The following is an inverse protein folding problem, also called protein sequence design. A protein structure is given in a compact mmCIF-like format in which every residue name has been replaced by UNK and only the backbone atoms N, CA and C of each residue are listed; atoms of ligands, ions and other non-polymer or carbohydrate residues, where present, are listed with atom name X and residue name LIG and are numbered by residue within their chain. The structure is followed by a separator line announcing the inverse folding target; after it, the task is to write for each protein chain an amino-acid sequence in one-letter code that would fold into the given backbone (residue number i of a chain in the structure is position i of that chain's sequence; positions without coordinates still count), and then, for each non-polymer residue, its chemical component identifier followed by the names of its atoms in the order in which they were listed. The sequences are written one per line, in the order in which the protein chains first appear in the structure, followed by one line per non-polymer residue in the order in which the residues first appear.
data_IF_968581473199
#
_entry.id   IF_968581473199
#
_cell.length_a   1.000
_cell.length_b   1.000
_cell.length_c   1.000
_cell.angle_alpha   90.00
_cell.angle_beta   90.00
_cell.angle_gamma   90.00
#
_symmetry.space_group_name_H-M   'P 1'
#
loop_
_entity.id
_entity.type
_entity.pdbx_description
1 polymer ?
#
# COMPACT_ATOMS: atom_id res chain seq x y z
N UNK A 1 11.13 -41.33 -12.39
CA UNK A 1 10.77 -40.45 -10.85
C UNK A 1 11.44 -38.92 -11.76
N UNK A 2 10.21 -37.88 -11.29
CA UNK A 2 10.69 -36.82 -11.46
C UNK A 2 11.82 -35.86 -10.45
N UNK A 3 13.15 -35.63 -10.63
CA UNK A 3 13.71 -35.14 -9.32
C UNK A 3 12.67 -33.99 -8.55
N UNK A 4 12.82 -33.88 -7.60
CA UNK A 4 12.60 -32.50 -6.77
C UNK A 4 13.72 -31.76 -6.89
N UNK A 5 13.21 -30.63 -7.31
CA UNK A 5 14.19 -29.51 -8.07
C UNK A 5 14.56 -28.60 -6.54
N UNK A 6 13.30 -29.03 -5.46
CA UNK A 6 14.61 -28.31 -4.09
C UNK A 6 14.87 -29.12 -2.94
N UNK A 7 15.61 -30.11 -3.33
CA UNK A 7 16.83 -31.09 -3.12
C UNK A 7 17.66 -30.91 -2.61
N UNK A 8 18.40 -29.41 -3.57
CA UNK A 8 19.85 -28.86 -3.43
C UNK A 8 19.53 -27.41 -2.07
N UNK A 9 18.16 -27.81 -1.58
CA UNK A 9 18.08 -27.13 -0.51
C UNK A 9 17.97 -27.77 0.59
N UNK A 10 18.04 -28.98 0.67
CA UNK A 10 17.50 -30.04 1.99
C UNK A 10 16.49 -30.37 1.81
N UNK A 11 15.61 -29.89 1.16
CA UNK A 11 13.76 -30.08 1.24
C UNK A 11 13.89 -31.62 0.49
N UNK A 12 13.22 -32.31 1.82
CA UNK A 12 13.33 -34.22 1.09
C UNK A 12 12.01 -34.21 -0.02
N UNK A 13 11.19 -33.60 0.67
CA UNK A 13 9.60 -33.80 0.13
C UNK A 13 8.79 -32.65 0.54
N UNK A 14 8.55 -32.17 -1.37
CA UNK A 14 7.78 -30.82 -1.16
C UNK A 14 6.38 -30.83 -0.86
N UNK A 15 6.05 -30.03 -0.23
CA UNK A 15 4.89 -29.87 0.69
C UNK A 15 3.71 -28.88 -0.30
N UNK A 16 2.50 -29.31 -0.57
CA UNK A 16 1.40 -27.91 -1.11
C UNK A 16 1.65 -26.56 -0.29
N UNK A 17 2.18 -25.60 -0.71
CA UNK A 17 2.07 -24.40 -0.12
C UNK A 17 0.59 -23.87 -0.86
N UNK A 18 -0.59 -23.31 -0.61
CA UNK A 18 -1.31 -22.43 -1.01
C UNK A 18 -0.72 -21.21 -1.42
N UNK A 19 -0.78 -20.69 -2.24
CA UNK A 19 -0.70 -18.97 -3.08
C UNK A 19 -1.65 -18.72 -2.84
N UNK A 20 -1.71 -18.03 -1.46
CA UNK A 20 -2.82 -16.70 -1.23
C UNK A 20 -2.13 -15.65 -1.46
N UNK A 21 -2.84 -14.94 -2.18
CA UNK A 21 -2.82 -13.30 -2.82
C UNK A 21 -3.28 -12.43 -1.21
N UNK A 22 -1.88 -12.07 -1.35
CA UNK A 22 -2.45 -10.66 -0.35
C UNK A 22 -3.49 -9.85 -0.29
N UNK A 23 -4.37 -9.72 0.22
CA UNK A 23 -5.52 -8.57 0.11
C UNK A 23 -5.24 -7.58 1.20
N UNK A 24 -4.49 -6.29 1.02
CA UNK A 24 -4.21 -5.04 1.47
C UNK A 24 -5.21 -3.84 0.82
N UNK A 25 -6.17 -3.59 1.86
CA UNK A 25 -7.11 -2.21 1.36
C UNK A 25 -6.50 -1.24 2.14
N UNK A 26 -6.39 -0.05 1.79
CA UNK A 26 -6.04 0.92 2.25
C UNK A 26 -7.47 2.01 3.12
N UNK A 27 -7.52 1.96 4.09
CA UNK A 27 -8.61 2.31 4.79
C UNK A 27 -8.51 3.71 4.98
N UNK A 28 -8.92 4.53 4.76
CA UNK A 28 -8.89 6.05 5.25
C UNK A 28 -10.26 6.49 5.52
N UNK A 29 -10.86 5.73 6.61
CA UNK A 29 -11.80 6.29 7.25
C UNK A 29 -11.26 6.23 8.93
N UNK A 30 -10.35 5.17 8.81
CA UNK A 30 -10.21 5.59 10.36
C UNK A 30 -8.96 6.22 11.12
N UNK A 31 -9.27 7.04 12.49
CA UNK A 31 -8.57 8.04 12.65
C UNK A 31 -7.43 8.59 11.83
N UNK A 32 -6.67 7.50 11.94
CA UNK A 32 -5.03 7.18 10.97
C UNK A 32 -4.93 7.76 9.97
N UNK A 33 -6.18 7.06 9.13
CA UNK A 33 -6.47 7.20 7.60
C UNK A 33 -6.74 8.79 7.34
N UNK A 34 -7.57 9.37 8.35
CA UNK A 34 -7.96 10.31 8.65
C UNK A 34 -6.42 11.69 8.44
N UNK A 35 -5.52 11.41 9.01
CA UNK A 35 -4.43 12.09 9.22
C UNK A 35 -3.70 12.10 7.90
N UNK A 36 -3.43 11.04 7.32
CA UNK A 36 -3.17 10.89 5.59
C UNK A 36 -4.14 12.01 5.10
N UNK A 37 -5.24 11.89 4.88
CA UNK A 37 -5.90 12.52 4.08
C UNK A 37 -5.93 14.02 4.42
N UNK A 38 -5.62 14.53 5.94
CA UNK A 38 -5.24 16.07 6.06
C UNK A 38 -3.67 16.49 6.10
N UNK A 39 -2.67 15.36 5.68
CA UNK A 39 -1.30 15.86 5.90
C UNK A 39 -1.55 16.31 3.81
N UNK A 40 -1.54 15.11 3.48
CA UNK A 40 -1.94 15.13 1.80
C UNK A 40 -2.53 16.93 1.54
N UNK A 41 -3.81 16.81 2.04
CA UNK A 41 -4.33 18.27 1.95
C UNK A 41 -3.89 19.52 2.15
N UNK A 42 -3.05 19.71 3.56
CA UNK A 42 -1.84 20.88 3.91
C UNK A 42 -1.23 20.64 3.01
N UNK A 43 -0.40 19.79 2.35
CA UNK A 43 0.84 19.49 1.95
C UNK A 43 0.72 20.66 0.11
N UNK A 44 -0.45 20.12 -0.46
CA UNK A 44 -1.24 20.47 -1.80
C UNK A 44 -1.74 22.11 -1.33
N UNK A 45 -1.69 22.51 -0.32
CA UNK A 45 -2.41 23.48 -0.26
C UNK A 45 -1.34 24.74 0.27
N UNK A 46 -0.09 24.28 0.99
CA UNK A 46 1.28 24.73 0.56
C UNK A 46 1.75 25.10 -0.50
N UNK A 47 1.82 24.00 -1.29
CA UNK A 47 2.54 23.86 -2.83
C UNK A 47 1.76 25.01 -3.90
N UNK A 48 0.21 24.59 -4.07
CA UNK A 48 -0.90 25.69 -4.74
C UNK A 48 -1.27 27.16 -3.85
N UNK A 49 -0.40 27.95 -2.73
CA UNK A 49 -1.27 28.76 -2.06
C UNK A 49 -1.65 29.55 -3.09
N UNK A 50 -0.86 30.48 -3.83
CA UNK A 50 -1.18 31.32 -4.72
C UNK A 50 -2.84 30.68 -5.53
N UNK A 51 -3.14 29.73 -5.57
CA UNK A 51 -4.10 28.93 -6.23
C UNK A 51 -5.85 29.16 -5.35
N UNK A 52 -5.29 28.81 -4.11
CA UNK A 52 -6.60 28.39 -3.27
C UNK A 52 -7.05 30.13 -2.83
N UNK A 53 -5.60 30.44 -2.59
CA UNK A 53 -5.87 31.98 -2.28
C UNK A 53 -6.95 33.01 -3.59
N UNK A 54 -6.60 32.87 -4.83
CA UNK A 54 -7.41 33.26 -5.61
C UNK A 54 -8.86 32.54 -6.12
N UNK A 55 -8.74 31.13 -5.28
CA UNK A 55 -10.36 30.38 -4.99
C UNK A 55 -11.02 31.11 -4.29
N UNK A 56 -10.23 31.51 -2.95
CA UNK A 56 -11.11 31.83 -1.78
C UNK A 56 -11.67 33.39 -2.24
N UNK A 57 -11.35 34.16 -2.36
CA UNK A 57 -11.62 35.55 -3.09
C UNK A 57 -12.84 35.41 -4.39
N UNK A 58 -12.86 33.89 -4.57
CA UNK A 58 -14.22 34.58 -5.76
C UNK A 58 -15.73 33.93 -5.05
#
# INVERSE_FOLDING_TARGET
MKENPLAKYGVTKPVHRPRIKPVKKLDLDTPEGKLIVLSEAKRIMQIHESTFKRLAYL
#
